data_IF_321797905807
#
_entry.id   IF_321797905807
#
_cell.length_a   1.000
_cell.length_b   1.000
_cell.length_c   1.000
_cell.angle_alpha   90.00
_cell.angle_beta   90.00
_cell.angle_gamma   90.00
#
_symmetry.space_group_name_H-M   'P 1'
#
loop_
_entity.id
_entity.type
_entity.pdbx_description
1 polymer ?
#
# COMPACT_ATOMS: atom_id res chain seq x y z
N UNK A 1 -6.32 -0.99 9.87
CA UNK A 1 -5.02 -0.54 8.66
C UNK A 1 -4.57 0.39 8.36
N UNK A 2 -3.33 0.89 8.13
CA UNK A 2 -2.78 2.08 7.78
C UNK A 2 -2.48 1.85 6.26
N UNK A 3 -3.05 2.64 5.04
CA UNK A 3 -2.59 2.96 3.86
C UNK A 3 -1.82 4.15 4.22
N UNK A 4 -0.23 3.54 3.37
CA UNK A 4 0.16 4.83 2.42
C UNK A 4 0.80 4.64 1.68
N UNK A 5 1.09 6.40 0.95
CA UNK A 5 1.59 5.91 -0.31
C UNK A 5 2.68 6.93 -0.21
N UNK A 6 4.06 6.35 -0.45
CA UNK A 6 5.24 6.71 -0.16
C UNK A 6 5.93 6.87 -1.83
N UNK A 7 6.12 8.62 -1.44
CA UNK A 7 6.70 9.45 -2.93
C UNK A 7 8.03 8.77 -3.18
N UNK A 8 8.67 8.16 -4.31
CA UNK A 8 9.16 7.65 -4.98
C UNK A 8 10.57 8.44 -4.66
N UNK A 9 10.64 9.65 -5.24
CA UNK A 9 11.78 11.15 -5.21
C UNK A 9 12.06 11.57 -4.15
N UNK A 10 11.20 11.36 -2.97
CA UNK A 10 11.66 12.29 -1.66
C UNK A 10 11.07 11.11 -0.38
N UNK A 11 11.30 11.97 0.36
CA UNK A 11 10.67 11.00 1.77
C UNK A 11 9.38 11.25 2.16
N UNK A 12 8.29 12.09 1.44
CA UNK A 12 7.41 12.27 1.64
C UNK A 12 6.39 11.17 1.98
N UNK A 13 5.38 11.24 2.53
CA UNK A 13 4.25 10.21 2.77
C UNK A 13 2.94 10.94 2.88
N UNK A 14 1.77 9.75 2.67
CA UNK A 14 0.58 10.44 3.03
C UNK A 14 -0.11 8.88 3.11
N UNK A 15 -1.21 9.22 4.11
CA UNK A 15 -1.72 8.00 4.28
C UNK A 15 -3.38 8.22 5.03
N UNK A 16 -4.36 6.89 5.51
CA UNK A 16 -4.88 6.69 5.61
C UNK A 16 -5.36 5.64 6.70
N UNK A 17 -6.21 5.87 7.40
CA UNK A 17 -6.73 4.36 8.28
C UNK A 17 -7.98 3.75 7.97
N UNK A 18 -7.97 3.09 7.85
CA UNK A 18 -8.78 1.99 7.95
C UNK A 18 -9.71 1.19 9.23
N UNK A 19 -10.60 1.00 9.24
CA UNK A 19 -11.45 0.62 10.38
C UNK A 19 -11.66 -1.23 10.04
N UNK A 20 -12.08 -1.85 10.76
CA UNK A 20 -11.97 -3.35 10.59
C UNK A 20 -13.51 -3.46 9.85
N UNK A 21 -13.72 -4.60 9.01
CA UNK A 21 -14.75 -4.82 7.61
C UNK A 21 -14.60 -3.51 6.94
N UNK A 22 -13.79 -2.50 6.59
CA UNK A 22 -13.65 -1.69 5.54
C UNK A 22 -13.28 -1.82 4.69
N UNK A 23 -13.94 -2.09 3.68
CA UNK A 23 -12.89 -2.99 2.31
C UNK A 23 -12.30 -1.86 0.86
N UNK A 24 -13.04 -0.35 1.43
CA UNK A 24 -12.00 0.64 0.57
C UNK A 24 -11.15 1.50 1.23
N UNK A 25 -10.65 2.43 1.02
CA UNK A 25 -9.68 3.44 1.78
C UNK A 25 -9.69 4.52 0.31
N UNK A 26 -9.62 5.65 0.67
CA UNK A 26 -9.44 7.24 0.26
C UNK A 26 -8.40 7.86 0.82
N UNK A 27 -7.45 8.42 -0.34
CA UNK A 27 -6.47 8.98 0.31
C UNK A 27 -6.56 10.47 -0.29
N UNK A 28 -7.10 11.84 0.24
CA UNK A 28 -7.53 12.93 -0.23
C UNK A 28 -5.99 13.73 0.15
N UNK A 29 -5.85 14.88 -1.07
CA UNK A 29 -5.11 15.86 -1.04
C UNK A 29 -3.73 15.42 -1.24
N UNK A 30 -3.35 13.96 -2.11
CA UNK A 30 -1.48 13.91 -1.94
C UNK A 30 -1.29 14.62 -3.30
N UNK A 31 -0.55 15.28 -3.58
CA UNK A 31 -0.25 15.93 -4.88
C UNK A 31 0.30 15.32 -5.75
N UNK A 32 0.12 15.66 -6.78
CA UNK A 32 0.85 14.62 -8.31
C UNK A 32 2.24 14.31 -7.96
N UNK A 33 2.12 13.23 -8.37
CA UNK A 33 3.96 12.52 -8.49
C UNK A 33 3.68 10.59 -8.46
N UNK A 34 4.53 10.19 -8.43
CA UNK A 34 4.63 8.91 -8.53
C UNK A 34 5.00 8.45 -6.93
N UNK A 35 4.30 7.15 -6.71
CA UNK A 35 4.29 6.73 -5.53
C UNK A 35 4.05 5.15 -5.52
N UNK A 36 4.79 4.80 -4.26
CA UNK A 36 4.14 3.11 -3.97
C UNK A 36 3.44 3.00 -2.98
N UNK A 37 2.69 2.54 -3.09
CA UNK A 37 1.27 2.42 -2.17
C UNK A 37 1.77 0.87 -1.37
N UNK A 38 1.33 0.76 -0.07
CA UNK A 38 1.60 -0.12 0.86
C UNK A 38 0.51 0.20 2.75
N UNK A 39 0.21 -0.89 2.57
CA UNK A 39 -0.74 -1.21 3.78
C UNK A 39 -0.24 -1.92 4.80
N UNK A 40 -0.09 -1.50 5.83
CA UNK A 40 0.02 -1.92 7.40
C UNK A 40 -0.91 -2.36 7.99
N UNK A 41 -0.60 -3.58 8.87
CA UNK A 41 -1.69 -3.55 9.99
C UNK A 41 -1.78 -3.08 10.97
N UNK A 42 -2.72 -2.85 11.80
CA UNK A 42 -2.60 -2.27 13.31
C UNK A 42 -3.04 -3.06 14.10
N UNK A 43 -2.55 -2.58 15.96
CA UNK A 43 -2.95 -3.65 16.87
C UNK A 43 -4.30 -3.07 16.68
N UNK A 44 -4.94 -4.27 17.33
CA UNK A 44 -6.44 -4.37 18.22
C UNK A 44 -7.34 -5.28 16.12
N UNK A 45 -6.94 -4.90 15.02
CA UNK A 45 -7.80 -5.52 13.96
C UNK A 45 -7.86 -6.90 13.72
N UNK A 46 -7.28 -7.48 14.71
CA UNK A 46 -7.52 -9.17 14.46
C UNK A 46 -6.42 -9.84 13.80
N UNK A 47 -6.03 -8.72 13.14
CA UNK A 47 -4.51 -9.71 12.74
C UNK A 47 -2.92 -9.17 13.50
N UNK A 48 -1.97 -9.72 13.94
CA UNK A 48 -0.66 -9.32 14.27
C UNK A 48 -0.33 -8.05 13.64
N UNK A 49 -0.10 -6.97 14.34
CA UNK A 49 0.63 -5.77 13.97
C UNK A 49 1.42 -5.94 13.48
N UNK A 50 2.05 -4.94 12.69
CA UNK A 50 3.41 -4.62 11.67
C UNK A 50 3.68 -5.63 10.08
N UNK A 51 2.35 -6.35 9.95
CA UNK A 51 2.54 -7.14 8.65
C UNK A 51 2.11 -5.73 7.45
N UNK A 52 2.84 -6.10 6.79
CA UNK A 52 2.77 -5.16 5.64
C UNK A 52 2.36 -5.78 4.55
N UNK A 53 1.32 -5.30 3.25
CA UNK A 53 0.53 -5.61 2.06
C UNK A 53 0.97 -4.50 1.04
N UNK A 54 1.43 -4.86 -0.05
CA UNK A 54 2.27 -4.00 -1.45
C UNK A 54 1.07 -4.09 -2.62
N UNK A 55 0.98 -2.78 -3.09
CA UNK A 55 0.54 -2.75 -4.31
C UNK A 55 1.96 -3.06 -5.19
N UNK A 56 2.19 -4.29 -5.85
CA UNK A 56 3.10 -5.24 -6.19
C UNK A 56 2.80 -5.94 -7.29
N UNK A 57 3.46 -6.36 -8.56
CA UNK A 57 3.59 -7.50 -9.47
C UNK A 57 2.32 -8.33 -8.93
N UNK A 58 2.96 -8.85 -7.61
CA UNK A 58 2.15 -9.96 -7.48
C UNK A 58 0.70 -9.84 -7.60
N UNK A 59 0.44 -8.46 -7.29
CA UNK A 59 -1.24 -8.27 -7.18
C UNK A 59 -1.79 -7.88 -8.61
N UNK A 60 -1.20 -7.69 -9.92
CA UNK A 60 -1.30 -7.91 -10.98
C UNK A 60 -1.84 -9.26 -11.76
N UNK A 61 -1.15 -10.14 -10.97
CA UNK A 61 -1.26 -11.30 -11.30
C UNK A 61 -2.07 -12.13 -10.98
N UNK A 62 -3.18 -11.37 -9.54
CA UNK A 62 -3.98 -11.90 -9.14
C UNK A 62 -3.39 -13.17 -7.62
N UNK A 63 -2.46 -12.70 -7.68
CA UNK A 63 -1.73 -13.74 -6.29
C UNK A 63 -1.59 -14.84 -6.23
N UNK A 64 -1.64 -15.41 -7.42
CA UNK A 64 -1.44 -16.99 -7.50
C UNK A 64 -0.29 -17.29 -7.46
N UNK A 65 0.16 -19.00 -6.82
CA UNK A 65 1.07 -19.73 -7.15
C UNK A 65 1.47 -19.81 -8.16
N UNK A 66 3.27 -19.47 -8.23
CA UNK A 66 3.85 -19.50 -9.23
C UNK A 66 4.75 -18.01 -9.66
N UNK A 67 3.32 -16.87 -9.37
CA UNK A 67 4.16 -15.46 -9.35
C UNK A 67 4.72 -15.11 -8.19
N UNK A 68 5.84 -14.90 -8.23
CA UNK A 68 6.67 -14.74 -7.08
C UNK A 68 7.05 -12.82 -7.20
N UNK A 69 6.56 -12.38 -8.10
CA UNK A 69 7.69 -10.76 -8.62
C UNK A 69 6.58 -10.03 -7.39
N UNK A 70 7.15 -9.50 -5.82
CA UNK A 70 7.10 -8.19 -5.14
C UNK A 70 7.37 -7.36 -5.33
N UNK A 71 7.63 -6.62 -6.45
CA UNK A 71 8.48 -5.85 -6.83
C UNK A 71 7.38 -4.41 -6.68
N UNK A 72 7.43 -3.95 -5.73
CA UNK A 72 6.03 -2.41 -5.77
C UNK A 72 6.32 -1.76 -7.04
N UNK A 73 4.42 -1.37 -7.17
CA UNK A 73 4.22 -0.99 -8.58
C UNK A 73 3.94 0.75 -8.15
N UNK A 74 4.65 1.52 -9.73
CA UNK A 74 5.18 2.80 -9.63
C UNK A 74 3.41 3.23 -9.96
N UNK A 75 2.76 4.17 -8.85
CA UNK A 75 1.60 4.59 -9.19
C UNK A 75 1.15 6.13 -9.07
N UNK A 76 1.38 6.51 -10.66
CA UNK A 76 0.79 7.93 -10.71
C UNK A 76 -0.19 8.81 -10.76
N UNK A 77 -0.05 9.71 -9.76
CA UNK A 77 -1.23 10.84 -9.43
C UNK A 77 -1.11 11.65 -9.68
N UNK A 78 -2.36 12.22 -10.47
CA UNK A 78 -2.02 13.35 -11.23
C UNK A 78 -3.14 14.68 -10.96
N UNK A 79 -2.87 15.65 -11.12
CA UNK A 79 -3.54 16.92 -10.62
C UNK A 79 -5.13 16.89 -11.47
N UNK A 80 -5.86 16.82 -10.59
CA UNK A 80 -7.53 16.84 -11.00
C UNK A 80 -8.17 15.42 -11.15
N UNK A 81 -7.15 14.21 -11.06
CA UNK A 81 -7.85 12.64 -11.66
C UNK A 81 -7.73 12.19 -10.06
N UNK A 82 -8.50 11.27 -9.45
CA UNK A 82 -8.57 10.13 -8.74
C UNK A 82 -8.17 8.87 -9.47
N UNK A 83 -7.11 8.36 -8.82
CA UNK A 83 -6.65 7.09 -9.01
C UNK A 83 -7.12 5.97 -8.08
N UNK A 84 -7.98 5.15 -9.06
CA UNK A 84 -8.19 3.95 -8.85
C UNK A 84 -7.70 2.73 -8.96
N UNK A 85 -8.28 1.41 -8.50
CA UNK A 85 -7.95 0.44 -8.23
C UNK A 85 -6.51 -0.11 -7.82
N UNK A 86 -6.27 0.47 -6.97
CA UNK A 86 -4.77 0.18 -6.21
C UNK A 86 -4.96 -0.29 -4.65
N UNK A 87 -5.01 -2.02 -5.01
CA UNK A 87 -5.20 -2.89 -3.90
C UNK A 87 -3.77 -3.08 -3.43
N UNK A 88 -3.07 -2.63 -2.40
CA UNK A 88 -2.54 -3.10 -1.63
C UNK A 88 -2.30 -4.28 -0.80
N UNK A 89 -2.48 -6.01 -1.42
CA UNK A 89 -3.22 -6.51 -0.99
C UNK A 89 -1.67 -7.62 -0.95
N UNK A 90 -0.95 -7.56 -1.16
CA UNK A 90 0.19 -8.54 -1.60
C UNK A 90 0.83 -8.33 -0.06
N UNK A 91 0.28 -9.11 0.44
CA UNK A 91 0.92 -9.91 1.97
C UNK A 91 1.59 -10.89 1.90
N UNK A 92 2.10 -11.24 1.04
CA UNK A 92 2.97 -12.83 1.19
C UNK A 92 4.49 -12.47 0.97
N UNK A 93 5.01 -11.31 0.66
CA UNK A 93 6.27 -11.24 0.07
C UNK A 93 7.20 -11.53 2.30
N UNK A 94 8.05 -11.96 2.33
CA UNK A 94 8.69 -12.36 3.39
C UNK A 94 9.25 -10.64 4.25
N UNK A 95 9.29 -10.96 5.76
CA UNK A 95 9.76 -9.96 6.60
C UNK A 95 10.61 -9.07 6.10
N UNK A 96 10.59 -7.43 5.80
CA UNK A 96 11.46 -6.67 5.16
C UNK A 96 11.28 -6.48 3.96
N UNK A 97 10.73 -6.72 3.06
CA UNK A 97 10.37 -6.96 2.02
C UNK A 97 10.02 -5.63 1.46
N UNK A 98 9.03 -4.89 2.41
CA UNK A 98 8.43 -3.33 2.11
C UNK A 98 9.39 -2.44 2.86
N UNK A 99 8.39 -1.71 2.69
CA UNK A 99 8.99 -0.33 3.32
C UNK A 99 8.45 -0.17 4.57
N UNK A 100 9.31 0.07 6.12
CA UNK A 100 8.35 -0.01 7.29
C UNK A 100 7.45 1.26 7.52
N UNK A 101 6.68 0.81 8.14
CA UNK A 101 5.71 2.01 8.16
C UNK A 101 6.26 3.35 8.67
N UNK A 102 6.06 4.50 7.90
CA UNK A 102 6.95 5.84 7.88
C UNK A 102 6.17 6.21 9.24
N UNK A 103 4.86 5.87 9.70
CA UNK A 103 3.90 6.96 10.62
C UNK A 103 4.26 5.87 11.90
N UNK A 104 4.53 6.13 12.79
CA UNK A 104 5.03 5.01 13.92
C UNK A 104 3.35 5.26 14.84
#
# INVERSE_FOLDING_TARGET
MRVVALDVMNAAYYFTETGPGQSSYELDHVPPGTYHVVAYTLPGAGFPAGLAGGYSQMVLCGLQSGCDDHTLLNVEVVAGNTTTGINPSDFYAGPGAFPPDPHP
#
